data_IF_391362576574
#
_entry.id   IF_391362576574
#
_cell.length_a   1.000
_cell.length_b   1.000
_cell.length_c   1.000
_cell.angle_alpha   90.00
_cell.angle_beta   90.00
_cell.angle_gamma   90.00
#
_symmetry.space_group_name_H-M   'P 1'
#
loop_
_entity.id
_entity.type
_entity.pdbx_description
1 polymer ?
#
# COMPACT_ATOMS: atom_id res chain seq x y z
N UNK A 1 -19.79 -0.12 -7.57
CA UNK A 1 -19.64 1.83 -7.06
C UNK A 1 -18.32 1.08 -6.52
N UNK A 2 -17.16 2.00 -6.24
CA UNK A 2 -16.12 1.42 -5.17
C UNK A 2 -16.60 1.85 -3.94
N UNK A 3 -16.02 1.15 -3.39
CA UNK A 3 -16.17 0.44 -1.44
C UNK A 3 -14.69 0.53 -1.22
N UNK A 4 -14.55 0.81 0.23
CA UNK A 4 -13.31 1.02 0.73
C UNK A 4 -13.00 0.00 2.50
N UNK A 5 -12.91 -1.08 2.71
CA UNK A 5 -12.97 -1.39 4.00
C UNK A 5 -11.21 -1.02 4.56
N UNK A 6 -10.97 -0.46 5.75
CA UNK A 6 -10.10 -0.25 5.95
C UNK A 6 -9.78 -1.19 7.14
N UNK A 7 -8.47 -1.76 6.95
CA UNK A 7 -8.13 -2.98 7.46
C UNK A 7 -6.86 -2.70 8.83
N UNK A 8 -7.63 -1.95 9.68
CA UNK A 8 -7.01 -1.13 10.63
C UNK A 8 -6.68 -2.47 12.39
N UNK A 9 -7.58 -2.66 12.47
CA UNK A 9 -7.42 -4.02 13.52
C UNK A 9 -7.61 -5.65 13.11
N UNK A 10 -7.14 -6.44 13.91
CA UNK A 10 -7.46 -8.16 14.03
C UNK A 10 -5.93 -8.27 12.92
N UNK A 11 -5.06 -7.64 13.28
CA UNK A 11 -3.25 -8.00 12.65
C UNK A 11 -2.77 -8.60 13.70
N UNK A 12 -1.99 -10.11 13.77
CA UNK A 12 -1.12 -10.71 14.17
C UNK A 12 0.32 -10.55 13.80
N UNK A 13 1.10 -10.02 14.61
CA UNK A 13 2.14 -9.51 14.16
C UNK A 13 3.27 -10.55 14.92
N UNK A 14 4.50 -11.39 13.80
CA UNK A 14 5.71 -11.94 14.02
C UNK A 14 6.64 -11.16 13.48
N UNK A 15 7.68 -11.43 14.75
CA UNK A 15 8.60 -10.73 14.69
C UNK A 15 9.51 -11.50 14.26
N UNK A 16 9.36 -12.84 14.52
CA UNK A 16 10.57 -13.76 13.58
C UNK A 16 9.32 -14.25 12.37
N UNK A 17 9.07 -14.78 11.37
CA UNK A 17 7.92 -14.87 10.30
C UNK A 17 8.17 -17.00 10.91
N UNK A 18 8.90 -17.11 10.96
CA UNK A 18 8.62 -18.86 11.62
C UNK A 18 8.30 -19.29 13.00
N UNK A 19 8.01 -18.29 14.04
CA UNK A 19 7.79 -17.77 15.30
C UNK A 19 5.79 -18.77 15.08
N UNK A 20 5.97 -19.60 16.07
CA UNK A 20 4.78 -19.96 16.17
C UNK A 20 3.47 -19.18 17.27
N UNK A 21 4.06 -18.14 17.67
CA UNK A 21 3.57 -17.20 18.65
C UNK A 21 3.39 -16.04 17.79
N UNK A 22 2.47 -15.25 18.02
CA UNK A 22 2.79 -13.94 16.94
C UNK A 22 2.18 -12.62 18.58
N UNK A 23 1.96 -11.40 18.17
CA UNK A 23 1.45 -10.44 18.94
C UNK A 23 0.18 -9.65 18.40
N UNK A 24 -0.95 -9.74 18.81
CA UNK A 24 -1.95 -8.60 18.49
C UNK A 24 -1.93 -7.46 18.53
N UNK A 25 -1.77 -6.97 16.90
CA UNK A 25 -1.57 -5.44 16.44
C UNK A 25 -2.78 -4.45 15.92
N UNK A 26 -2.74 -3.34 15.95
CA UNK A 26 -3.36 -2.15 15.40
C UNK A 26 -2.43 -1.74 14.48
N UNK A 27 -2.74 -1.52 13.23
CA UNK A 27 -2.35 -0.31 12.05
C UNK A 27 -2.30 0.98 12.43
N UNK A 28 -2.32 2.02 11.80
CA UNK A 28 -0.36 1.92 12.21
C UNK A 28 0.77 0.97 13.06
N UNK A 29 1.40 -0.11 12.81
CA UNK A 29 2.37 -0.35 13.34
C UNK A 29 3.75 -0.62 12.61
N UNK A 30 4.42 -0.31 13.74
CA UNK A 30 6.01 -0.17 13.67
C UNK A 30 6.87 -1.03 14.82
N UNK A 31 7.51 -2.57 14.82
CA UNK A 31 8.14 -3.02 15.57
C UNK A 31 9.29 -2.22 15.80
N UNK A 32 10.01 -1.06 15.52
CA UNK A 32 10.92 0.16 16.23
C UNK A 32 10.54 0.66 16.81
N UNK A 33 9.11 0.80 17.64
CA UNK A 33 8.77 2.31 17.84
C UNK A 33 9.76 2.47 19.40
N UNK A 34 10.54 1.74 19.76
CA UNK A 34 10.92 1.47 21.49
C UNK A 34 12.46 1.21 21.24
N UNK A 35 12.27 0.79 19.98
CA UNK A 35 14.35 0.59 19.44
C UNK A 35 14.91 2.06 19.82
N UNK A 36 16.01 1.77 20.48
CA UNK A 36 16.89 3.07 20.64
C UNK A 36 16.77 3.98 21.67
N UNK A 37 15.77 3.65 22.21
CA UNK A 37 15.18 4.88 23.12
C UNK A 37 15.59 5.08 25.26
N UNK A 38 16.09 3.20 25.36
CA UNK A 38 16.46 3.00 26.60
C UNK A 38 18.03 3.06 26.37
N UNK A 39 18.80 3.58 25.60
CA UNK A 39 20.38 3.46 25.31
C UNK A 39 20.87 1.95 24.79
N UNK A 40 19.90 1.45 24.68
CA UNK A 40 20.14 0.00 24.08
C UNK A 40 20.72 -0.18 22.11
N UNK A 41 21.33 -0.76 21.89
CA UNK A 41 21.45 -1.22 20.79
C UNK A 41 20.65 -2.37 20.18
N UNK A 42 19.12 -2.36 20.39
CA UNK A 42 18.11 -3.13 19.68
C UNK A 42 17.39 -2.77 18.98
N UNK A 43 17.72 -2.14 17.75
CA UNK A 43 17.38 -1.29 16.90
C UNK A 43 17.44 -2.79 15.60
N UNK A 44 16.33 -3.46 15.66
CA UNK A 44 16.34 -4.62 15.03
C UNK A 44 15.60 -4.38 13.82
N UNK A 45 16.47 -4.91 12.72
CA UNK A 45 17.00 -4.60 11.13
C UNK A 45 16.26 -6.35 10.42
N UNK A 46 15.29 -6.36 9.83
CA UNK A 46 15.18 -7.76 9.05
C UNK A 46 13.67 -8.01 9.00
N UNK A 47 13.41 -8.92 8.35
CA UNK A 47 11.71 -9.53 7.82
C UNK A 47 11.28 -9.72 9.15
N UNK A 48 10.06 -9.02 8.90
CA UNK A 48 9.02 -9.41 9.91
C UNK A 48 7.76 -9.69 9.42
N UNK A 49 6.46 -10.42 9.98
CA UNK A 49 5.34 -11.16 9.20
C UNK A 49 4.04 -10.47 10.16
N UNK A 50 3.07 -9.99 9.17
CA UNK A 50 2.11 -9.43 9.60
C UNK A 50 0.89 -10.45 8.81
N UNK A 51 -0.11 -10.82 9.76
CA UNK A 51 -1.09 -11.84 9.38
C UNK A 51 -2.41 -11.47 9.72
N UNK A 52 -3.45 -11.12 8.47
CA UNK A 52 -5.17 -11.16 9.15
C UNK A 52 -5.86 -12.08 8.43
N UNK A 53 -6.79 -12.54 8.84
CA UNK A 53 -8.04 -12.85 8.36
C UNK A 53 -8.78 -11.35 7.50
N UNK A 54 -9.64 -12.30 6.66
CA UNK A 54 -10.67 -11.24 5.96
C UNK A 54 -11.57 -11.86 4.88
N UNK A 55 -13.08 -11.13 5.48
CA UNK A 55 -14.15 -11.72 4.65
C UNK A 55 -14.02 -11.44 3.11
N UNK A 56 -14.63 -12.42 1.98
CA UNK A 56 -14.87 -11.81 0.83
C UNK A 56 -15.39 -10.78 0.92
N UNK A 57 -15.29 -10.17 0.06
CA UNK A 57 -16.12 -8.57 -0.07
C UNK A 57 -17.10 -8.82 -1.31
N UNK A 58 -17.86 -8.44 -1.22
CA UNK A 58 -18.81 -8.45 -2.16
C UNK A 58 -18.45 -7.75 -3.64
N UNK A 59 -19.07 -8.36 -4.76
CA UNK A 59 -18.00 -8.07 -5.61
C UNK A 59 -19.36 -7.90 -6.62
N UNK A 60 -19.61 -6.70 -7.63
CA UNK A 60 -20.28 -6.68 -8.70
C UNK A 60 -19.97 -7.82 -10.07
N UNK A 61 -20.58 -8.25 -10.95
CA UNK A 61 -20.60 -8.92 -12.19
C UNK A 61 -19.47 -7.92 -12.69
N UNK A 62 -18.13 -8.88 -12.76
CA UNK A 62 -17.12 -8.40 -13.64
C UNK A 62 -15.85 -7.58 -12.81
N UNK A 63 -16.56 -6.84 -11.20
CA UNK A 63 -15.61 -6.00 -10.67
C UNK A 63 -14.06 -6.91 -9.99
N UNK A 64 -13.98 -6.04 -9.68
CA UNK A 64 -12.17 -6.41 -8.65
C UNK A 64 -12.25 -6.17 -7.64
N UNK A 65 -11.37 -6.87 -6.82
CA UNK A 65 -10.85 -5.97 -5.64
C UNK A 65 -9.47 -5.94 -5.08
N UNK A 66 -8.92 -5.30 -4.74
CA UNK A 66 -7.62 -4.46 -4.64
C UNK A 66 -6.93 -4.33 -3.38
N UNK A 67 -6.17 -5.06 -2.42
CA UNK A 67 -5.15 -4.60 -1.63
C UNK A 67 -4.13 -2.80 -1.80
N UNK A 68 -5.19 -2.19 -1.13
CA UNK A 68 -4.10 -0.95 -1.12
C UNK A 68 -3.36 -0.41 0.18
N UNK A 69 -1.89 -0.72 -0.02
CA UNK A 69 -1.11 -0.21 0.98
C UNK A 69 -0.49 1.13 0.80
N UNK A 70 -0.80 1.88 1.73
CA UNK A 70 0.11 3.51 2.11
C UNK A 70 1.45 3.40 1.81
N UNK A 71 1.70 2.59 2.41
CA UNK A 71 3.49 2.30 2.85
C UNK A 71 4.13 1.10 3.58
N UNK A 72 5.02 0.22 3.41
CA UNK A 72 5.05 -0.39 3.75
C UNK A 72 6.80 -0.06 3.87
N UNK A 73 7.63 -0.17 5.11
CA UNK A 73 9.11 0.11 5.28
C UNK A 73 9.84 -1.67 5.42
N UNK A 74 11.02 -1.50 4.61
CA UNK A 74 11.42 -0.73 3.08
C UNK A 74 10.78 -1.61 1.80
N UNK A 75 10.78 -3.14 2.32
CA UNK A 75 10.14 -3.60 0.97
C UNK A 75 9.13 -4.89 1.84
N UNK A 76 7.95 -5.00 0.92
CA UNK A 76 6.80 -6.25 1.18
C UNK A 76 6.78 -7.00 0.25
N UNK A 77 6.60 -8.40 0.80
CA UNK A 77 5.77 -9.41 0.07
C UNK A 77 4.62 -9.83 0.55
N UNK A 78 3.41 -9.61 -0.72
CA UNK A 78 2.27 -9.57 -0.18
C UNK A 78 1.92 -11.02 -0.22
N UNK A 79 0.92 -11.93 0.11
CA UNK A 79 0.83 -13.68 -0.23
C UNK A 79 -0.55 -13.60 0.35
N UNK A 80 -1.98 -14.05 -0.56
CA UNK A 80 -3.06 -13.99 -0.37
C UNK A 80 -3.36 -15.48 -0.85
N UNK A 81 -3.75 -15.87 0.18
CA UNK A 81 -4.20 -17.46 0.72
C UNK A 81 -3.16 -18.75 0.28
N UNK A 82 -1.34 -18.39 0.46
CA UNK A 82 -0.85 -19.09 0.39
C UNK A 82 0.25 -18.52 -1.44
N UNK A 83 -0.55 -18.07 -1.77
CA UNK A 83 -0.17 -17.51 -2.83
C UNK A 83 0.55 -15.76 -3.23
N UNK A 84 1.82 -16.14 -3.23
CA UNK A 84 2.53 -14.89 -3.48
C UNK A 84 2.22 -14.23 -4.98
N UNK A 85 1.81 -12.82 -4.72
CA UNK A 85 0.76 -12.32 -5.47
C UNK A 85 1.87 -11.06 -6.02
N UNK A 86 2.35 -10.02 -5.42
CA UNK A 86 3.04 -9.03 -5.32
C UNK A 86 4.97 -8.51 -4.41
N UNK A 87 5.57 -8.68 -4.73
CA UNK A 87 6.79 -7.69 -4.39
C UNK A 87 7.04 -6.87 -4.42
N UNK A 88 6.68 -5.35 -3.54
CA UNK A 88 7.18 -4.14 -3.38
C UNK A 88 8.79 -3.67 -3.05
N UNK A 89 9.31 -2.91 -4.06
CA UNK A 89 10.70 -2.54 -3.30
C UNK A 89 10.28 -0.71 -2.82
N UNK A 90 10.12 0.05 -1.79
CA UNK A 90 9.88 1.24 -1.79
C UNK A 90 9.50 1.46 -0.43
N UNK A 91 9.87 1.72 0.57
CA UNK A 91 9.43 1.99 1.87
C UNK A 91 8.20 3.40 2.03
N UNK A 92 7.60 4.53 1.47
CA UNK A 92 7.20 5.05 1.31
C UNK A 92 5.92 5.56 0.37
N UNK A 93 6.06 4.72 -0.97
CA UNK A 93 5.60 4.54 -2.05
C UNK A 93 3.67 4.00 -1.59
N UNK A 94 2.37 4.22 -2.34
CA UNK A 94 1.78 3.43 -1.76
C UNK A 94 1.51 2.18 -3.59
N UNK A 95 1.20 1.63 -3.13
CA UNK A 95 1.22 0.64 -4.06
C UNK A 95 -0.27 -1.00 -3.97
N UNK A 96 -0.61 -1.11 -4.94
CA UNK A 96 -2.02 -1.78 -5.29
C UNK A 96 -1.38 -3.48 -5.46
N UNK A 97 -2.27 -4.31 -5.01
CA UNK A 97 -2.40 -5.94 -5.63
C UNK A 97 -4.07 -6.20 -5.49
N UNK A 98 -3.65 -6.62 -6.97
CA UNK A 98 -4.70 -6.96 -7.29
C UNK A 98 -4.93 -8.54 -6.54
N UNK A 99 -6.10 -8.98 -5.82
CA UNK A 99 -6.54 -9.82 -5.44
C UNK A 99 -8.00 -11.38 -5.77
N UNK A 100 -8.46 -10.22 -7.13
CA UNK A 100 -9.44 -11.10 -7.33
C UNK A 100 -9.61 -12.19 -7.49
N UNK A 101 -8.84 -12.81 -7.70
CA UNK A 101 -9.08 -14.03 -8.58
C UNK A 101 -8.15 -15.20 -7.40
N UNK A 102 -7.80 -14.75 -6.31
CA UNK A 102 -7.23 -15.31 -4.95
C UNK A 102 -8.31 -15.77 -4.02
N UNK A 103 -9.51 -14.83 -4.10
CA UNK A 103 -10.52 -14.60 -2.84
C UNK A 103 -11.01 -15.76 -2.61
N UNK A 104 -11.42 -16.51 -1.59
CA UNK A 104 -12.25 -17.94 -1.16
C UNK A 104 -13.14 -17.04 -0.12
N UNK A 105 -14.09 -17.41 0.74
CA UNK A 105 -14.95 -17.06 1.64
C UNK A 105 -14.21 -16.56 2.94
N UNK A 106 -13.57 -17.13 3.16
CA UNK A 106 -12.37 -16.60 4.39
C UNK A 106 -10.97 -16.78 3.59
N UNK A 107 -10.17 -15.29 3.77
CA UNK A 107 -9.09 -14.57 2.97
C UNK A 107 -8.13 -14.83 4.57
N UNK A 108 -6.98 -15.66 4.00
CA UNK A 108 -5.41 -15.31 4.74
C UNK A 108 -4.56 -14.16 3.74
N UNK A 109 -4.58 -13.06 4.65
CA UNK A 109 -3.67 -12.55 4.03
C UNK A 109 -2.19 -12.30 5.31
N UNK A 110 -1.08 -12.47 4.13
CA UNK A 110 0.34 -12.66 4.96
C UNK A 110 1.30 -11.41 4.52
N UNK A 111 1.87 -10.71 4.98
CA UNK A 111 2.64 -9.09 4.34
C UNK A 111 3.99 -9.47 5.11
N UNK A 112 5.28 -10.19 3.99
CA UNK A 112 6.03 -9.93 4.84
C UNK A 112 6.82 -8.95 4.35
N UNK A 113 7.24 -7.62 5.88
CA UNK A 113 8.07 -6.42 5.51
C UNK A 113 9.57 -6.88 5.70
N UNK A 114 10.39 -6.20 5.50
CA UNK A 114 11.70 -5.95 5.53
C UNK A 114 12.37 -4.47 5.52
N UNK A 115 12.95 -4.71 6.49
CA UNK A 115 13.94 -3.28 6.64
C UNK A 115 15.02 -3.30 6.85
N UNK A 116 15.69 -4.87 6.69
CA UNK A 116 16.94 -4.63 6.17
C UNK A 116 18.24 -3.69 5.24
N UNK A 117 19.02 -3.98 5.19
CA UNK A 117 20.21 -2.63 4.37
C UNK A 117 19.68 -3.40 2.82
N UNK A 118 19.44 -2.52 2.00
CA UNK A 118 18.77 -2.82 0.74
C UNK A 118 19.72 -1.80 0.11
N UNK A 119 20.20 -2.33 -0.96
CA UNK A 119 21.05 -1.22 -1.92
C UNK A 119 19.98 -0.66 -3.01
N UNK A 120 18.78 -1.27 -2.95
CA UNK A 120 17.49 -0.85 -4.34
C UNK A 120 16.81 0.10 -4.21
N UNK A 121 16.72 -0.02 -2.63
CA UNK A 121 15.66 0.66 -1.81
C UNK A 121 15.95 2.29 -1.35
N UNK A 122 15.17 3.24 -1.35
CA UNK A 122 16.20 5.03 -0.86
C UNK A 122 15.25 5.50 0.21
N UNK A 123 15.87 5.68 1.32
CA UNK A 123 17.06 6.16 1.54
C UNK A 123 18.05 4.60 2.46
N UNK A 124 19.42 4.74 1.82
CA UNK A 124 20.56 3.19 1.91
C UNK A 124 21.08 3.77 3.31
N UNK A 125 21.48 5.20 3.26
CA UNK A 125 22.39 6.01 4.63
C UNK A 125 21.16 7.17 5.00
N UNK A 126 21.15 7.25 6.31
CA UNK A 126 21.04 8.23 6.95
C UNK A 126 21.03 8.60 8.38
N UNK A 127 20.82 9.55 9.43
CA UNK A 127 21.48 9.48 10.76
C UNK A 127 19.61 9.64 11.34
N UNK A 128 19.06 9.06 10.64
CA UNK A 128 17.61 8.58 11.27
C UNK A 128 17.61 6.60 11.47
N UNK A 129 17.03 6.69 12.14
CA UNK A 129 16.02 5.03 12.38
C UNK A 129 15.26 4.86 11.33
N UNK A 130 15.83 3.74 10.64
CA UNK A 130 14.91 3.29 9.18
C UNK A 130 13.69 2.30 10.19
N UNK A 131 12.72 2.93 10.28
CA UNK A 131 11.04 2.13 11.16
C UNK A 131 10.83 1.09 9.78
N UNK A 132 10.85 0.08 10.32
CA UNK A 132 9.88 -1.64 9.78
C UNK A 132 8.77 -1.02 9.97
N UNK A 133 8.08 -2.07 8.91
CA UNK A 133 6.68 -2.34 9.86
C UNK A 133 5.27 -1.62 8.55
N UNK A 134 3.83 -2.21 9.09
CA UNK A 134 2.73 -1.47 8.16
C UNK A 134 2.89 -0.18 8.87
N UNK A 135 3.44 0.94 8.85
CA UNK A 135 3.49 2.28 9.64
C UNK A 135 2.17 3.08 9.10
N UNK A 136 2.02 2.23 7.96
CA UNK A 136 0.89 3.35 7.06
C UNK A 136 -0.94 2.36 6.86
N UNK A 137 -2.00 2.82 6.95
CA UNK A 137 -3.21 2.08 6.91
C UNK A 137 -3.02 0.75 5.11
N UNK A 138 -3.25 0.05 5.80
CA UNK A 138 -3.90 -1.12 4.19
C UNK A 138 -5.55 -1.29 4.45
N UNK A 139 -6.17 -1.16 3.05
CA UNK A 139 -7.05 -0.92 2.70
C UNK A 139 -7.95 -2.70 1.46
N UNK A 140 -9.06 -2.74 1.59
CA UNK A 140 -9.61 -3.10 0.81
C UNK A 140 -10.52 -2.82 0.16
N UNK A 141 -9.94 -2.76 -1.20
CA UNK A 141 -10.83 -1.92 -2.10
C UNK A 141 -11.19 -2.44 -3.11
N UNK A 142 -12.70 -2.32 -3.59
CA UNK A 142 -13.64 -3.24 -4.61
C UNK A 142 -14.56 -2.33 -5.56
N UNK A 143 -14.18 -2.34 -6.39
CA UNK A 143 -14.45 -1.51 -7.81
C UNK A 143 -15.29 -2.24 -8.86
N UNK A 144 -16.13 -1.63 -9.48
CA UNK A 144 -17.01 -2.28 -10.76
C UNK A 144 -16.15 -2.78 -12.26
N UNK A 145 -16.71 -3.49 -12.47
CA UNK A 145 -16.10 -3.84 -14.10
C UNK A 145 -15.22 -2.63 -15.11
N UNK A 146 -15.95 -1.33 -15.03
CA UNK A 146 -15.13 -0.46 -15.61
C UNK A 146 -14.99 0.76 -14.42
N UNK A 147 -13.43 1.16 -14.12
CA UNK A 147 -12.87 1.79 -13.15
C UNK A 147 -11.83 2.17 -13.84
N UNK A 148 -11.30 3.16 -13.23
CA UNK A 148 -10.15 3.96 -13.40
C UNK A 148 -8.95 3.07 -13.07
N UNK A 149 -7.81 3.13 -13.86
CA UNK A 149 -7.17 1.89 -13.74
C UNK A 149 -6.16 2.34 -12.28
N UNK A 150 -6.22 1.33 -11.02
CA UNK A 150 -5.88 1.74 -9.77
C UNK A 150 -4.35 1.59 -9.36
N UNK A 151 -3.80 1.66 -10.17
CA UNK A 151 -2.03 1.57 -10.59
C UNK A 151 -1.65 1.82 -11.53
N UNK A 152 -1.68 3.26 -11.54
CA UNK A 152 -0.73 4.32 -12.51
C UNK A 152 0.07 5.00 -11.74
N UNK A 153 1.40 4.33 -11.61
CA UNK A 153 2.47 5.32 -10.99
C UNK A 153 1.53 5.35 -9.48
N UNK A 154 1.05 4.17 -8.78
CA UNK A 154 0.90 4.74 -7.50
C UNK A 154 -0.48 5.13 -7.15
N UNK A 155 -0.35 6.14 -7.87
CA UNK A 155 -2.14 6.81 -8.03
C UNK A 155 -3.06 6.12 -8.93
N UNK A 156 -4.53 7.06 -9.10
CA UNK A 156 -5.79 6.75 -9.59
C UNK A 156 -5.95 6.88 -11.16
N UNK A 157 -5.13 6.49 -11.73
CA UNK A 157 -5.61 6.37 -13.07
C UNK A 157 -5.83 7.58 -13.97
N UNK A 158 -5.43 9.01 -13.42
CA UNK A 158 -5.30 10.32 -13.49
C UNK A 158 -4.21 10.72 -13.59
N UNK A 159 -3.82 11.70 -14.82
CA UNK A 159 -2.78 12.86 -14.47
C UNK A 159 -3.35 13.89 -15.14
N UNK A 160 -2.95 14.95 -14.65
CA UNK A 160 -3.52 16.59 -14.60
C UNK A 160 -2.08 17.69 -15.03
N UNK A 161 -2.31 17.81 -16.05
CA UNK A 161 -1.05 18.46 -16.52
C UNK A 161 -1.41 19.96 -16.94
N UNK A 162 -1.31 21.16 -16.10
CA UNK A 162 -1.55 22.21 -16.16
C UNK A 162 -0.56 23.14 -17.06
N UNK A 163 -0.51 24.04 -18.25
CA UNK A 163 0.25 24.93 -18.63
C UNK A 163 -0.08 26.26 -17.91
N UNK A 164 0.66 26.78 -17.61
CA UNK A 164 0.20 27.90 -16.92
C UNK A 164 1.75 28.94 -17.67
N UNK A 165 0.58 30.71 -18.26
CA UNK A 165 0.84 31.30 -18.52
C UNK A 165 0.78 32.94 -17.63
N UNK A 166 1.96 33.29 -16.76
CA UNK A 166 1.68 34.74 -15.84
C UNK A 166 1.50 35.74 -16.77
N UNK A 167 0.26 36.36 -16.16
CA UNK A 167 0.00 37.64 -17.13
C UNK A 167 0.26 38.67 -16.37
N UNK A 168 0.19 38.91 -15.25
CA UNK A 168 0.91 39.99 -13.96
C UNK A 168 1.16 39.24 -12.70
N UNK A 169 2.40 39.31 -12.81
CA UNK A 169 3.41 38.73 -11.69
C UNK A 169 2.71 39.59 -10.12
N UNK A 170 2.58 40.83 -10.23
CA UNK A 170 2.12 41.77 -9.33
C UNK A 170 0.83 41.84 -8.58
N UNK A 171 -0.48 41.77 -9.61
CA UNK A 171 -1.10 41.54 -9.67
C UNK A 171 -2.12 39.52 -9.20
N UNK A 172 -1.01 39.46 -9.49
CA UNK A 172 -1.05 37.42 -9.48
C UNK A 172 -2.25 37.27 -9.92
N UNK A 173 -1.89 37.89 -11.38
CA UNK A 173 -2.86 37.21 -12.20
C UNK A 173 -2.29 35.71 -13.20
N UNK A 174 -2.85 34.41 -13.42
CA UNK A 174 -2.12 34.11 -14.18
C UNK A 174 -3.31 33.22 -15.12
N UNK A 175 -3.01 32.87 -16.32
CA UNK A 175 -4.21 31.79 -17.03
C UNK A 175 -3.60 30.31 -17.11
N UNK A 176 -3.98 29.33 -17.23
CA UNK A 176 -3.78 27.87 -17.25
C UNK A 176 -4.62 27.30 -18.42
N UNK A 177 -4.13 26.42 -19.22
CA UNK A 177 -4.95 25.27 -20.26
C UNK A 177 -4.44 24.11 -19.32
N UNK A 178 -5.32 23.75 -18.89
CA UNK A 178 -5.27 22.42 -18.11
C UNK A 178 -5.54 20.97 -19.09
N UNK A 179 -4.89 19.95 -19.44
CA UNK A 179 -4.84 18.91 -19.53
C UNK A 179 -5.15 17.53 -18.65
N UNK A 180 -6.38 17.00 -18.83
CA UNK A 180 -6.35 15.54 -18.27
C UNK A 180 -6.27 14.63 -18.89
N UNK A 181 -5.28 13.62 -18.80
CA UNK A 181 -5.65 12.65 -19.13
C UNK A 181 -6.46 11.54 -17.97
N UNK A 182 -7.10 10.51 -18.60
CA UNK A 182 -7.62 9.52 -17.80
C UNK A 182 -7.74 8.05 -18.12
N UNK A 183 -7.05 7.28 -17.54
CA UNK A 183 -6.87 5.56 -17.72
C UNK A 183 -8.12 4.77 -17.23
N UNK A 184 -8.77 4.65 -17.99
CA UNK A 184 -9.70 3.40 -17.51
C UNK A 184 -9.46 1.83 -18.07
N UNK A 185 -10.11 0.77 -16.84
CA UNK A 185 -10.15 -0.57 -17.11
C UNK A 185 -11.91 -0.63 -17.69
N UNK A 186 -11.68 -1.70 -18.34
CA UNK A 186 -13.05 -2.27 -19.49
C UNK A 186 -13.09 -1.90 -21.19
N UNK A 187 -14.37 -2.50 -21.44
CA UNK A 187 -14.69 -2.09 -22.76
C UNK A 187 -15.44 -0.81 -22.98
N UNK A 188 -14.86 -0.09 -23.42
CA UNK A 188 -15.61 1.18 -24.15
C UNK A 188 -17.11 1.23 -23.99
N UNK A 189 -17.59 2.25 -23.55
CA UNK A 189 -19.43 2.23 -23.46
C UNK A 189 -19.62 3.81 -24.14
N UNK A 190 -20.32 3.35 -25.34
CA UNK A 190 -20.54 4.80 -25.09
C UNK A 190 -21.70 5.25 -24.27
N UNK A 191 -20.97 6.59 -23.91
CA UNK A 191 -21.74 7.21 -22.75
C UNK A 191 -22.93 8.22 -23.52
#
# INVERSE_FOLDING_TARGET
MRNTIVLEKDWTFYKNPQSESGEAVTLPHTWNAVDGQDGGNDYYRGTCKYVRHFAKPELEKGGRAYLEFNGAAMTADVVVNGTKLFHHEGGFSTFWVDVTEQLTEDNLLEVYVDNSDNTKVYPQKADFTFYGGLYRMVKLVTVPKVHFVMDYAGGNGMKVTPEVTILDAAEKQADADVTVELWMTGEATDV
#
